data_IF_318214773387
#
_entry.id   IF_318214773387
#
_cell.length_a   1.000
_cell.length_b   1.000
_cell.length_c   1.000
_cell.angle_alpha   90.00
_cell.angle_beta   90.00
_cell.angle_gamma   90.00
#
_symmetry.space_group_name_H-M   'P 1'
#
loop_
_entity.id
_entity.type
_entity.pdbx_description
1 polymer ?
#
# COMPACT_ATOMS: atom_id res chain seq x y z
N UNK A 1 75.60 -29.17 -54.94
CA UNK A 1 76.79 -30.02 -54.17
C UNK A 1 75.15 -30.42 -53.20
N UNK A 2 74.51 -31.59 -53.55
CA UNK A 2 74.64 -32.72 -53.05
C UNK A 2 75.03 -33.19 -51.89
N UNK A 3 73.88 -33.84 -50.98
CA UNK A 3 73.06 -35.32 -50.76
C UNK A 3 72.38 -35.50 -49.89
N UNK A 4 71.50 -36.56 -50.34
CA UNK A 4 71.05 -37.74 -49.60
C UNK A 4 70.02 -37.69 -48.35
N UNK A 5 69.15 -37.72 -48.40
CA UNK A 5 68.33 -38.94 -48.48
C UNK A 5 68.54 -39.99 -46.64
N UNK A 6 67.28 -40.22 -45.90
CA UNK A 6 66.86 -40.79 -45.63
C UNK A 6 65.61 -40.71 -45.16
N UNK A 7 64.66 -42.38 -45.59
CA UNK A 7 63.18 -42.54 -44.76
C UNK A 7 64.22 -43.34 -44.02
N UNK A 8 63.14 -43.30 -42.80
CA UNK A 8 62.46 -44.29 -41.77
C UNK A 8 61.11 -44.18 -41.48
N UNK A 9 60.41 -45.33 -42.23
CA UNK A 9 58.66 -45.36 -41.38
C UNK A 9 58.66 -45.69 -39.80
N UNK A 10 57.60 -45.20 -39.72
CA UNK A 10 57.71 -45.35 -37.84
C UNK A 10 55.76 -45.23 -37.70
N UNK A 11 55.38 -46.52 -37.31
CA UNK A 11 53.61 -47.24 -37.30
C UNK A 11 53.17 -46.21 -36.83
N UNK A 12 51.91 -46.25 -37.09
CA UNK A 12 50.62 -45.33 -36.37
C UNK A 12 50.33 -45.38 -34.69
N UNK A 13 49.75 -44.44 -34.36
CA UNK A 13 49.14 -44.83 -32.77
C UNK A 13 48.18 -44.09 -33.29
N UNK A 14 46.86 -44.61 -33.64
CA UNK A 14 45.11 -43.73 -33.73
C UNK A 14 45.08 -43.61 -32.24
N UNK A 15 45.32 -42.23 -31.67
CA UNK A 15 44.06 -41.75 -30.23
C UNK A 15 42.89 -42.23 -30.56
N UNK A 16 42.19 -42.38 -30.37
CA UNK A 16 40.86 -42.05 -30.27
C UNK A 16 40.77 -40.91 -29.00
N UNK A 17 39.96 -40.13 -29.58
CA UNK A 17 39.67 -38.86 -29.17
C UNK A 17 38.23 -39.23 -28.34
N UNK A 18 38.07 -39.54 -27.40
CA UNK A 18 36.86 -39.69 -26.24
C UNK A 18 36.27 -38.43 -26.19
N UNK A 19 35.12 -37.92 -26.54
CA UNK A 19 34.07 -36.60 -26.88
C UNK A 19 32.99 -36.82 -25.43
N UNK A 20 33.61 -36.60 -24.27
CA UNK A 20 32.62 -36.64 -23.24
C UNK A 20 31.94 -35.29 -23.62
N UNK A 21 31.02 -35.81 -24.02
CA UNK A 21 29.35 -34.79 -24.06
C UNK A 21 29.15 -34.74 -22.62
N UNK A 22 29.56 -33.48 -22.15
CA UNK A 22 29.15 -32.76 -20.99
C UNK A 22 27.79 -32.25 -20.81
N UNK A 23 26.98 -33.03 -20.94
CA UNK A 23 25.08 -32.30 -20.95
C UNK A 23 25.43 -31.74 -19.65
N UNK A 24 25.53 -30.35 -20.34
CA UNK A 24 24.56 -28.76 -18.82
C UNK A 24 23.48 -29.32 -19.01
N UNK A 25 23.02 -29.63 -17.60
CA UNK A 25 21.35 -29.72 -17.27
C UNK A 25 20.88 -28.58 -16.63
N UNK A 26 20.51 -27.37 -17.78
CA UNK A 26 20.21 -26.18 -17.79
C UNK A 26 18.65 -26.51 -16.34
N UNK A 27 19.24 -26.17 -15.61
CA UNK A 27 17.75 -26.37 -14.38
C UNK A 27 17.10 -24.72 -14.55
N UNK A 28 16.39 -24.47 -15.39
CA UNK A 28 15.54 -23.16 -15.47
C UNK A 28 14.50 -23.66 -14.09
N UNK A 29 14.92 -23.00 -13.20
CA UNK A 29 14.05 -22.36 -12.31
C UNK A 29 13.11 -21.58 -12.10
N UNK A 30 11.96 -22.02 -12.75
CA UNK A 30 10.81 -20.97 -12.93
C UNK A 30 10.77 -20.47 -11.57
N UNK A 31 11.29 -19.13 -11.69
CA UNK A 31 9.96 -18.47 -10.18
C UNK A 31 8.77 -18.15 -10.81
N UNK A 32 8.29 -18.94 -10.22
CA UNK A 32 6.58 -18.43 -10.08
C UNK A 32 5.93 -17.15 -9.86
N UNK A 33 5.76 -16.48 -10.07
CA UNK A 33 5.77 -14.92 -9.41
C UNK A 33 4.14 -15.43 -9.27
N UNK A 34 4.02 -15.92 -7.98
CA UNK A 34 2.72 -15.97 -7.19
C UNK A 34 1.94 -15.15 -6.94
N UNK A 35 1.47 -13.85 -8.31
CA UNK A 35 0.67 -12.89 -8.20
C UNK A 35 -0.57 -13.04 -6.93
N UNK A 36 -0.34 -12.55 -5.59
CA UNK A 36 -0.86 -12.72 -4.61
C UNK A 36 -2.16 -12.18 -5.41
N UNK A 37 -3.56 -12.54 -5.26
CA UNK A 37 -4.38 -11.67 -6.00
C UNK A 37 -5.32 -11.19 -4.84
N UNK A 38 -5.40 -9.88 -4.37
CA UNK A 38 -6.39 -9.26 -3.45
C UNK A 38 -7.56 -10.06 -2.99
N UNK A 39 -7.98 -10.04 -1.82
CA UNK A 39 -9.69 -10.41 -1.68
C UNK A 39 -10.33 -9.23 -1.27
N UNK A 40 -11.43 -9.39 -1.35
CA UNK A 40 -12.72 -8.52 -0.92
C UNK A 40 -12.81 -8.86 0.58
N UNK A 41 -12.52 -7.57 1.04
CA UNK A 41 -12.95 -7.57 2.99
C UNK A 41 -14.41 -8.52 2.91
N UNK A 42 -15.23 -8.88 3.83
CA UNK A 42 -16.34 -9.62 3.90
C UNK A 42 -16.55 -8.15 5.27
N UNK A 43 -18.30 -8.67 5.63
CA UNK A 43 -18.38 -7.28 6.50
C UNK A 43 -18.10 -7.93 7.98
N UNK A 44 -17.93 -6.42 9.10
CA UNK A 44 -17.58 -6.66 10.70
C UNK A 44 -18.12 -7.73 10.93
N UNK A 45 -17.39 -8.09 12.22
CA UNK A 45 -18.23 -9.16 13.10
C UNK A 45 -19.51 -8.42 13.57
N UNK A 46 -20.29 -9.39 14.18
CA UNK A 46 -21.26 -8.99 15.19
C UNK A 46 -21.14 -7.41 16.29
N UNK A 47 -22.04 -7.17 16.24
CA UNK A 47 -21.93 -5.85 17.17
C UNK A 47 -20.56 -4.64 17.06
N UNK A 48 -19.82 -5.11 16.60
CA UNK A 48 -18.54 -4.23 15.23
C UNK A 48 -19.53 -3.25 14.47
N UNK A 49 -18.88 -1.73 14.14
CA UNK A 49 -18.41 -1.91 12.71
C UNK A 49 -17.32 -0.94 12.39
N UNK A 50 -17.75 -1.11 10.43
CA UNK A 50 -16.51 -0.55 9.86
C UNK A 50 -16.78 0.75 9.60
N UNK A 51 -15.53 1.59 9.31
CA UNK A 51 -15.22 2.75 8.43
C UNK A 51 -13.91 3.12 7.93
N UNK A 52 -13.86 3.15 6.39
CA UNK A 52 -13.33 3.92 5.59
C UNK A 52 -12.62 4.77 5.13
N UNK A 53 -10.94 4.84 5.15
CA UNK A 53 -10.36 6.04 5.32
C UNK A 53 -9.14 6.36 4.07
N UNK A 54 -8.97 7.18 3.02
CA UNK A 54 -7.89 7.06 2.23
C UNK A 54 -7.11 8.30 3.31
N UNK A 55 -5.99 8.54 3.27
CA UNK A 55 -4.83 9.47 3.41
C UNK A 55 -3.91 9.34 3.15
N UNK A 56 -3.20 9.13 2.37
CA UNK A 56 -2.00 8.80 1.68
C UNK A 56 -1.65 7.32 2.33
N UNK A 57 -0.41 7.30 1.89
CA UNK A 57 0.15 6.41 2.28
C UNK A 57 -0.49 5.50 3.37
N UNK A 58 -1.12 3.94 3.35
CA UNK A 58 -1.59 3.35 4.00
C UNK A 58 -1.08 2.67 5.52
N UNK A 59 0.41 2.84 5.48
CA UNK A 59 0.99 2.43 6.68
C UNK A 59 0.84 3.26 7.82
N UNK A 60 0.66 5.13 7.38
CA UNK A 60 1.00 5.80 8.11
C UNK A 60 -0.56 5.64 8.88
N UNK A 61 -1.44 5.75 7.69
CA UNK A 61 -2.95 5.86 8.46
C UNK A 61 -3.30 4.70 9.22
N UNK A 62 -3.11 2.98 8.79
CA UNK A 62 -3.35 1.87 9.90
C UNK A 62 -2.83 2.32 11.24
N UNK A 63 -1.15 3.50 11.34
CA UNK A 63 -0.42 3.40 12.45
C UNK A 63 -1.78 4.36 13.34
N UNK A 64 -2.24 5.17 12.95
CA UNK A 64 -2.96 6.43 13.55
C UNK A 64 -3.83 5.28 14.02
N UNK A 65 -4.76 4.67 13.15
CA UNK A 65 -6.29 4.09 13.70
C UNK A 65 -6.21 3.05 14.63
N UNK A 66 -4.86 1.80 14.67
CA UNK A 66 -4.61 1.00 15.26
C UNK A 66 -4.13 1.41 16.98
N UNK A 67 -4.10 2.58 17.08
CA UNK A 67 -3.72 2.61 18.41
C UNK A 67 -4.93 3.23 18.72
N UNK A 68 -5.88 3.45 18.40
CA UNK A 68 -7.28 4.39 19.15
C UNK A 68 -8.26 3.22 20.07
N UNK A 69 -8.36 3.54 21.17
CA UNK A 69 -8.85 2.27 21.56
C UNK A 69 -10.21 2.26 21.96
N UNK A 70 -10.69 1.16 21.65
CA UNK A 70 -12.11 0.54 21.23
C UNK A 70 -12.03 0.07 19.42
N UNK A 71 -10.59 0.45 18.82
CA UNK A 71 -10.67 -0.71 17.15
C UNK A 71 -9.94 -1.66 17.73
N UNK A 72 -10.57 -2.52 16.75
CA UNK A 72 -10.55 -4.06 17.01
C UNK A 72 -9.27 -4.77 16.20
N UNK A 73 -9.36 -4.19 15.01
CA UNK A 73 -8.50 -4.51 13.39
C UNK A 73 -8.54 -3.20 12.72
N UNK A 74 -7.08 -3.28 12.08
CA UNK A 74 -7.19 -1.96 10.77
C UNK A 74 -6.37 -2.84 9.68
N UNK A 75 -6.89 -2.67 8.53
CA UNK A 75 -6.33 -3.63 7.23
C UNK A 75 -6.42 -2.62 6.83
N UNK A 76 -4.86 -2.30 6.00
CA UNK A 76 -4.44 -1.77 4.43
C UNK A 76 -4.94 -2.62 3.27
N UNK A 77 -5.53 -1.57 2.54
CA UNK A 77 -6.34 -2.28 1.46
C UNK A 77 -6.01 -0.83 0.12
N UNK A 78 -7.11 -1.13 -0.58
CA UNK A 78 -7.61 -0.51 -1.90
C UNK A 78 -8.93 -0.43 -2.19
N UNK A 79 -9.28 0.98 -2.36
CA UNK A 79 -11.24 1.02 -3.23
C UNK A 79 -11.29 2.05 -3.69
N UNK A 80 -12.34 2.52 -4.14
CA UNK A 80 -12.72 3.60 -5.25
C UNK A 80 -12.50 3.00 -6.34
N UNK A 81 -11.61 2.41 -7.07
CA UNK A 81 -11.27 2.31 -8.12
C UNK A 81 -12.09 1.03 -8.98
N UNK A 82 -12.65 1.10 -10.17
CA UNK A 82 -12.99 -0.22 -11.13
C UNK A 82 -12.40 -1.86 -10.98
N UNK A 83 -10.86 -1.74 -10.82
CA UNK A 83 -10.18 -3.01 -11.37
C UNK A 83 -10.77 -3.94 -10.43
N UNK A 84 -10.91 -5.22 -10.45
CA UNK A 84 -11.05 -6.14 -8.99
C UNK A 84 -9.95 -7.05 -9.06
N UNK A 85 -9.74 -7.46 -7.50
CA UNK A 85 -8.63 -7.97 -7.42
C UNK A 85 -7.23 -7.30 -8.08
N UNK A 86 -7.23 -6.01 -7.38
CA UNK A 86 -5.92 -5.00 -7.94
C UNK A 86 -4.58 -5.70 -7.07
N UNK A 87 -3.85 -5.35 -7.33
CA UNK A 87 -2.18 -5.95 -7.09
C UNK A 87 -1.64 -4.17 -6.50
N UNK A 88 -0.69 -4.26 -5.92
CA UNK A 88 -0.29 -2.98 -5.45
C UNK A 88 0.61 -2.43 -6.77
N UNK A 89 1.21 -2.60 -7.01
CA UNK A 89 2.12 -2.37 -8.53
C UNK A 89 1.02 -1.88 -9.67
N UNK A 90 -0.01 -2.17 -9.98
CA UNK A 90 -1.21 -1.83 -10.38
C UNK A 90 -1.71 -0.36 -9.44
N UNK A 91 -2.29 -0.42 -8.27
CA UNK A 91 -2.42 1.05 -7.68
C UNK A 91 -1.41 1.79 -7.77
N UNK A 92 -0.44 1.45 -7.33
CA UNK A 92 1.28 2.22 -7.38
C UNK A 92 1.26 3.20 -8.40
N UNK A 93 0.79 2.42 -9.48
CA UNK A 93 1.19 3.42 -11.15
C UNK A 93 0.19 4.09 -11.45
N UNK A 94 -1.80 3.83 -10.27
CA UNK A 94 -2.46 4.60 -11.04
C UNK A 94 -3.58 4.39 -11.61
N UNK A 95 -3.02 3.24 -12.37
CA UNK A 95 -3.97 2.76 -13.22
C UNK A 95 -5.54 1.99 -12.87
N UNK A 96 -5.32 1.83 -11.70
CA UNK A 96 -6.98 1.49 -11.06
C UNK A 96 -7.84 2.45 -11.26
N UNK A 97 -7.37 3.52 -11.26
CA UNK A 97 -8.34 4.85 -9.74
C UNK A 97 -8.92 3.92 -8.71
N UNK A 98 -7.88 2.77 -8.62
CA UNK A 98 -8.48 2.91 -6.49
C UNK A 98 -7.24 3.73 -5.84
N UNK A 99 -7.63 4.17 -4.13
CA UNK A 99 -6.56 4.50 -3.41
C UNK A 99 -6.49 3.37 -2.58
N UNK A 100 -5.05 3.75 -1.98
CA UNK A 100 -4.80 3.71 -1.28
C UNK A 100 -5.51 4.22 0.63
N UNK A 101 -6.06 2.76 1.15
CA UNK A 101 -6.96 3.05 2.45
C UNK A 101 -6.51 2.09 3.63
N UNK A 102 -7.45 2.45 4.29
CA UNK A 102 -7.55 1.67 5.91
C UNK A 102 -9.12 1.50 5.98
N UNK A 103 -8.87 0.20 6.37
CA UNK A 103 -10.50 -0.76 6.40
C UNK A 103 -10.35 -0.38 8.32
N UNK A 104 -11.04 0.44 8.50
CA UNK A 104 -11.08 0.49 10.55
C UNK A 104 -12.40 -0.43 11.21
N UNK A 105 -12.04 -1.75 11.88
CA UNK A 105 -13.36 -2.09 12.54
C UNK A 105 -13.40 -1.92 13.61
N UNK A 106 -14.28 -1.51 14.50
CA UNK A 106 -14.22 -0.96 16.20
C UNK A 106 -15.73 -1.11 16.32
N UNK A 107 -15.23 -1.44 18.08
CA UNK A 107 -16.60 -1.02 18.87
C UNK A 107 -17.44 -0.02 18.95
N UNK A 108 -18.26 0.35 18.06
CA UNK A 108 -19.66 1.70 18.33
C UNK A 108 -19.98 2.03 19.95
N UNK A 109 -19.64 0.53 20.36
CA UNK A 109 -19.79 1.10 22.74
C UNK A 109 -18.89 1.68 22.84
N UNK A 110 -17.55 1.72 22.65
CA UNK A 110 -16.44 2.12 22.83
C UNK A 110 -15.79 3.37 22.07
N UNK A 111 -15.96 3.73 21.06
CA UNK A 111 -15.26 4.32 20.28
C UNK A 111 -16.30 4.79 19.27
N UNK A 112 -16.76 6.02 19.32
CA UNK A 112 -17.29 6.48 18.18
C UNK A 112 -16.94 6.64 17.08
N UNK A 113 -17.69 6.90 15.48
CA UNK A 113 -17.86 7.59 14.30
C UNK A 113 -16.80 8.82 14.34
N UNK A 114 -17.10 9.70 14.59
CA UNK A 114 -17.06 10.66 15.00
C UNK A 114 -15.39 10.95 15.62
N UNK A 115 -15.06 10.36 16.45
CA UNK A 115 -13.47 10.13 17.23
C UNK A 115 -12.67 9.57 15.83
N UNK A 116 -13.19 8.50 15.21
CA UNK A 116 -12.16 8.17 14.02
C UNK A 116 -12.27 9.50 13.04
N UNK A 117 -13.32 10.11 12.93
CA UNK A 117 -13.37 10.89 11.62
C UNK A 117 -12.33 12.15 12.45
N UNK A 118 -12.32 12.63 13.96
CA UNK A 118 -11.36 13.80 14.36
C UNK A 118 -9.53 12.90 14.19
N UNK A 119 -9.67 11.58 14.32
CA UNK A 119 -8.25 10.76 14.28
C UNK A 119 -7.84 11.33 12.85
N UNK A 120 -8.99 11.05 11.91
CA UNK A 120 -8.57 10.89 10.71
C UNK A 120 -7.97 12.63 9.71
N UNK A 121 -9.07 13.55 10.40
CA UNK A 121 -8.69 14.93 9.81
C UNK A 121 -7.21 15.60 10.58
N UNK A 122 -7.05 15.04 11.82
CA UNK A 122 -5.69 15.46 12.19
C UNK A 122 -4.59 14.51 12.06
N UNK A 123 -4.84 13.69 10.80
CA UNK A 123 -3.35 13.16 10.41
C UNK A 123 -3.73 13.10 9.22
N UNK A 124 -4.57 14.08 8.78
CA UNK A 124 -4.10 14.44 6.71
C UNK A 124 -4.08 15.61 6.80
N UNK A 125 -3.56 16.21 4.89
CA UNK A 125 -3.53 17.58 4.87
C UNK A 125 -4.89 17.51 4.32
N UNK A 126 -5.97 18.20 4.69
CA UNK A 126 -6.92 18.28 4.12
C UNK A 126 -7.11 19.34 2.72
N UNK A 127 -6.42 20.20 2.76
CA UNK A 127 -6.09 21.16 1.50
C UNK A 127 -4.95 20.59 0.64
N UNK A 128 -4.87 19.54 0.05
CA UNK A 128 -3.81 18.60 -0.44
C UNK A 128 -4.98 17.52 -1.19
N UNK A 129 -5.15 17.26 -2.21
CA UNK A 129 -5.95 16.82 -3.15
C UNK A 129 -5.26 16.07 -4.45
N UNK A 130 -4.39 16.33 -4.61
CA UNK A 130 -3.32 15.33 -5.53
C UNK A 130 -2.68 14.29 -5.06
N UNK A 131 -2.10 14.04 -3.91
CA UNK A 131 -1.80 13.44 -3.06
C UNK A 131 -1.72 13.72 -1.87
N UNK A 132 -0.90 13.01 -0.92
CA UNK A 132 -0.54 13.24 0.82
C UNK A 132 0.81 13.58 1.13
N UNK A 133 1.33 14.24 1.36
CA UNK A 133 2.35 15.16 2.03
C UNK A 133 3.85 14.94 1.00
N UNK A 134 4.27 13.11 1.08
CA UNK A 134 4.97 13.26 0.26
C UNK A 134 4.76 12.46 -1.33
N UNK A 135 3.48 11.32 -0.80
CA UNK A 135 3.16 10.68 -2.05
C UNK A 135 2.20 11.34 -2.91
N UNK A 136 2.45 11.64 -3.82
CA UNK A 136 1.97 12.25 -4.99
C UNK A 136 1.18 10.98 -6.40
N UNK A 137 0.19 11.29 -6.63
CA UNK A 137 -0.77 10.54 -7.49
C UNK A 137 -2.04 10.05 -6.71
N UNK A 138 -3.11 9.88 -7.72
CA UNK A 138 -4.20 9.77 -7.72
C UNK A 138 -4.66 8.71 -6.37
N UNK A 139 -3.54 7.36 -6.38
CA UNK A 139 -3.54 6.41 -5.01
C UNK A 139 -3.05 6.75 -3.99
N UNK A 140 -2.86 8.07 -3.34
CA UNK A 140 -2.44 9.02 -2.56
C UNK A 140 -3.44 10.18 -1.94
N UNK A 141 -4.59 10.27 -2.59
CA UNK A 141 -5.58 11.43 -2.47
C UNK A 141 -6.32 10.90 -1.07
N UNK A 142 -6.36 12.10 -0.48
CA UNK A 142 -7.71 12.09 0.75
C UNK A 142 -8.64 11.69 0.51
N UNK A 143 -9.58 10.57 1.36
CA UNK A 143 -10.94 10.30 0.96
C UNK A 143 -11.53 9.95 2.39
N UNK A 144 -12.75 10.26 2.45
CA UNK A 144 -13.57 9.56 3.66
C UNK A 144 -15.03 8.64 2.87
N UNK A 145 -14.35 7.38 2.96
CA UNK A 145 -15.91 6.40 2.60
C UNK A 145 -16.81 6.49 3.39
N UNK A 146 -18.25 6.45 2.98
CA UNK A 146 -19.60 6.18 3.88
C UNK A 146 -19.85 4.81 3.63
N UNK A 147 -20.11 4.28 4.42
CA UNK A 147 -21.33 2.89 4.39
C UNK A 147 -22.29 3.08 4.22
N UNK A 148 -23.39 4.56 4.94
CA UNK A 148 -24.73 4.55 5.19
C UNK A 148 -24.59 5.99 5.06
N UNK A 149 -26.33 6.20 5.10
CA UNK A 149 -26.52 7.66 5.45
C UNK A 149 -26.10 7.98 6.76
N UNK A 150 -26.00 7.75 7.49
CA UNK A 150 -25.61 7.53 9.24
C UNK A 150 -23.94 8.69 9.11
N UNK A 151 -23.30 7.36 8.78
CA UNK A 151 -21.94 7.86 8.35
C UNK A 151 -21.59 8.64 7.35
N UNK A 152 -22.49 9.35 6.29
CA UNK A 152 -22.42 10.23 5.40
C UNK A 152 -22.56 11.33 6.07
N UNK A 153 -23.62 11.78 6.91
CA UNK A 153 -24.09 12.74 7.63
C UNK A 153 -22.96 13.34 8.55
N UNK A 154 -22.45 12.35 9.32
CA UNK A 154 -21.30 12.45 10.21
C UNK A 154 -20.41 12.98 9.79
N UNK A 155 -19.69 12.62 8.87
CA UNK A 155 -18.60 12.96 7.71
C UNK A 155 -18.79 14.27 7.65
N UNK A 156 -19.51 14.33 6.80
CA UNK A 156 -20.30 16.05 6.09
C UNK A 156 -20.29 16.94 7.75
N UNK A 157 -20.74 16.29 8.55
CA UNK A 157 -21.20 17.22 9.88
C UNK A 157 -19.71 17.72 10.49
N UNK A 158 -18.90 16.82 10.10
CA UNK A 158 -16.89 16.42 10.36
C UNK A 158 -16.52 17.88 9.51
N UNK A 159 -16.70 17.85 8.19
CA UNK A 159 -15.82 18.48 7.41
C UNK A 159 -16.70 19.85 7.40
N UNK A 160 -18.08 20.28 7.50
CA UNK A 160 -18.23 21.57 8.00
C UNK A 160 -17.59 22.10 9.17
N UNK A 161 -17.43 21.64 10.14
CA UNK A 161 -16.91 21.96 11.36
C UNK A 161 -15.57 22.59 11.13
N UNK A 162 -14.54 21.65 9.93
CA UNK A 162 -13.48 22.36 9.71
C UNK A 162 -13.57 23.71 8.68
N UNK A 163 -14.39 23.87 8.09
CA UNK A 163 -14.30 24.57 6.67
C UNK A 163 -14.92 26.07 7.75
N UNK A 164 -16.21 25.89 8.79
CA UNK A 164 -16.58 26.86 9.85
C UNK A 164 -15.41 27.60 10.85
N UNK A 165 -14.29 26.66 11.24
CA UNK A 165 -13.16 27.41 11.59
C UNK A 165 -12.77 28.10 10.83
N UNK A 166 -12.90 28.27 9.57
CA UNK A 166 -11.62 29.27 8.52
C UNK A 166 -10.33 29.07 8.69
N UNK A 167 -9.92 28.17 9.44
CA UNK A 167 -8.67 27.38 9.40
C UNK A 167 -7.70 27.41 7.73
N UNK A 168 -8.56 26.79 7.19
CA UNK A 168 -8.04 26.46 5.41
C UNK A 168 -9.05 27.16 4.39
N UNK A 169 -8.19 27.59 3.64
CA UNK A 169 -8.52 28.53 2.46
C UNK A 169 -9.64 27.74 2.01
N UNK A 170 -9.72 26.10 1.54
CA UNK A 170 -9.77 25.58 1.08
C UNK A 170 -9.60 23.86 1.61
N UNK A 171 -11.09 23.04 1.89
CA UNK A 171 -11.27 21.72 1.66
C UNK A 171 -10.83 20.77 0.91
N UNK A 172 -10.20 19.98 -0.01
CA UNK A 172 -10.26 19.41 -1.05
C UNK A 172 -11.04 17.98 -0.55
N UNK A 173 -10.33 17.19 0.60
CA UNK A 173 -10.81 16.09 0.83
C UNK A 173 -12.06 15.64 0.45
N UNK A 174 -12.41 14.48 -0.38
CA UNK A 174 -13.88 14.22 -0.63
C UNK A 174 -14.28 13.29 0.31
N UNK A 175 -16.27 13.30 0.46
CA UNK A 175 -16.40 12.34 0.73
C UNK A 175 -17.43 12.01 0.11
N UNK A 176 -17.28 10.24 -0.11
CA UNK A 176 -17.94 9.55 -1.34
C UNK A 176 -18.33 8.20 -0.94
N UNK A 177 -19.41 7.60 -1.36
CA UNK A 177 -20.00 6.64 -1.05
C UNK A 177 -18.95 5.24 -1.04
N UNK A 178 -19.27 4.28 0.18
CA UNK A 178 -18.36 2.76 -0.26
C UNK A 178 -18.62 2.25 -1.15
N UNK A 179 -17.27 1.28 -1.98
CA UNK A 179 -17.15 0.63 -2.80
C UNK A 179 -16.40 -0.75 -2.40
N UNK A 180 -16.43 -1.52 -3.15
CA UNK A 180 -15.44 -2.60 -2.52
C UNK A 180 -13.79 -2.56 -1.96
N UNK A 181 -14.15 -2.86 -1.10
CA UNK A 181 -12.73 -3.09 -0.55
C UNK A 181 -11.56 -4.34 -0.28
N UNK A 182 -10.41 -3.94 -1.20
CA UNK A 182 -9.55 -5.07 -1.30
C UNK A 182 -8.81 -4.79 -0.46
N UNK A 183 -8.26 -6.17 0.70
CA UNK A 183 -7.60 -6.42 1.23
C UNK A 183 -6.15 -6.09 0.41
N UNK A 184 -4.91 -5.53 0.98
CA UNK A 184 -3.92 -5.42 0.47
C UNK A 184 -2.66 -6.44 0.52
N UNK A 185 -1.72 -6.75 0.12
CA UNK A 185 -0.58 -7.47 0.13
C UNK A 185 0.04 -7.63 1.64
N UNK A 186 0.28 -9.04 1.86
CA UNK A 186 0.25 -9.25 3.58
C UNK A 186 1.65 -8.85 4.04
N UNK A 187 2.63 -8.51 3.02
CA UNK A 187 3.51 -7.42 3.42
C UNK A 187 3.32 -6.29 3.88
N UNK A 188 2.08 -5.83 3.40
CA UNK A 188 1.87 -4.43 4.05
C UNK A 188 1.20 -4.29 5.63
N UNK A 189 0.28 -5.34 5.46
CA UNK A 189 -0.17 -5.12 6.64
C UNK A 189 0.78 -4.96 8.43
N UNK A 190 0.41 -4.10 8.81
CA UNK A 190 1.18 -3.64 10.32
C UNK A 190 2.54 -3.58 9.84
N UNK A 191 3.04 -3.21 8.54
CA UNK A 191 4.37 -2.41 8.39
C UNK A 191 4.85 -1.66 9.50
N UNK A 192 4.17 -0.96 10.01
CA UNK A 192 4.71 0.20 10.88
C UNK A 192 5.22 -0.52 12.16
N UNK A 193 4.90 -1.40 12.96
CA UNK A 193 4.81 -2.53 13.28
C UNK A 193 6.24 -3.68 13.14
N UNK A 194 6.12 -4.18 11.89
CA UNK A 194 6.57 -5.34 11.31
C UNK A 194 8.15 -4.89 10.38
N UNK A 195 8.25 -3.96 10.06
CA UNK A 195 9.36 -2.65 10.02
C UNK A 195 9.35 -1.41 9.77
N UNK A 196 9.59 -1.10 11.63
CA UNK A 196 9.56 -0.31 12.53
C UNK A 196 10.39 0.88 11.60
N UNK A 197 11.58 0.19 11.51
CA UNK A 197 12.88 0.98 10.68
C UNK A 197 12.66 2.06 9.82
N UNK A 198 12.31 1.02 9.13
CA UNK A 198 11.92 1.48 7.38
C UNK A 198 10.66 2.43 7.50
N UNK A 199 9.75 2.12 8.63
CA UNK A 199 8.33 2.89 8.33
C UNK A 199 9.25 4.63 9.19
N UNK A 200 9.57 4.25 10.11
CA UNK A 200 10.11 5.87 10.61
C UNK A 200 11.19 6.51 9.88
N UNK A 201 11.96 6.09 8.92
CA UNK A 201 13.20 6.58 8.15
C UNK A 201 11.68 6.91 6.79
N UNK A 202 10.91 6.27 6.52
CA UNK A 202 9.95 7.35 5.38
C UNK A 202 9.44 8.20 6.26
N UNK A 203 8.52 7.88 7.28
CA UNK A 203 7.65 9.00 7.85
C UNK A 203 8.56 10.85 7.80
N UNK A 204 9.82 10.27 8.44
CA UNK A 204 10.88 11.13 8.97
C UNK A 204 10.74 11.68 7.62
N UNK A 205 11.53 11.60 6.56
CA UNK A 205 12.08 11.62 5.03
C UNK A 205 10.56 12.46 4.42
N UNK A 206 9.54 12.09 4.74
CA UNK A 206 8.00 12.49 3.67
C UNK A 206 7.90 13.47 4.55
N UNK A 207 8.30 14.25 5.36
CA UNK A 207 8.08 15.21 6.62
C UNK A 207 6.59 15.81 7.25
N UNK A 208 6.13 14.04 7.08
CA UNK A 208 4.56 13.88 7.24
C UNK A 208 4.39 15.17 8.91
N UNK A 209 4.92 14.60 9.69
CA UNK A 209 4.36 15.41 11.19
C UNK A 209 4.79 16.79 11.62
N UNK A 210 5.91 16.98 10.43
CA UNK A 210 5.99 18.57 10.90
C UNK A 210 5.21 18.84 10.23
N UNK A 211 4.66 18.54 8.69
CA UNK A 211 3.39 19.45 8.11
C UNK A 211 2.24 19.08 8.85
N UNK A 212 2.30 18.27 9.67
CA UNK A 212 0.58 18.15 9.99
C UNK A 212 0.64 19.18 11.26
N UNK A 213 1.86 19.02 11.78
CA UNK A 213 2.23 20.21 13.25
C UNK A 213 1.48 21.56 12.70
N UNK A 214 1.99 22.01 11.43
CA UNK A 214 1.50 23.42 10.93
C UNK A 214 0.31 23.44 10.76
N UNK A 215 0.02 22.49 10.06
CA UNK A 215 -1.59 22.17 9.79
C UNK A 215 -2.75 22.45 11.30
N UNK A 216 -2.11 21.30 12.16
CA UNK A 216 -3.01 21.63 13.36
C UNK A 216 -2.60 21.66 14.67
N UNK A 217 -1.85 21.85 14.66
CA UNK A 217 -0.26 22.38 15.96
C UNK A 217 0.18 21.36 16.54
N UNK A 218 0.14 22.10 17.76
CA UNK A 218 0.66 20.50 19.06
C UNK A 218 -0.39 19.47 19.14
N UNK A 219 -0.42 18.35 19.01
CA UNK A 219 -1.50 17.02 19.28
C UNK A 219 -1.18 17.18 20.91
#
# INVERSE_FOLDING_TARGET
MMSTYDQRRGRGARRAILLSAFSALIVVSACTIVNASTVAAGDPPPGMSAAIFAGGCFWSMEHVFDEIPGVQSVTSGYTGGKTKSPSYQLVEMGATGHVEAVRVVYDPAKVSYETLLNAYWRNTDPTEGAGQFCDFGSQYRPLIFYADEAQHEKADASKRLIEDSHRFKRILTQIVPASTFWIAEEYHQHFYKTHAAAYQQYRIGCGRDARLHELWGSR
#
